data_IF_330184193061
#
_entry.id   IF_330184193061
#
_cell.length_a   1.000
_cell.length_b   1.000
_cell.length_c   1.000
_cell.angle_alpha   90.00
_cell.angle_beta   90.00
_cell.angle_gamma   90.00
#
_symmetry.space_group_name_H-M   'P 1'
#
loop_
_entity.id
_entity.type
_entity.pdbx_description
1 polymer ?
#
# COMPACT_ATOMS: atom_id res chain seq x y z
N UNK A 1 92.60 -48.37 -0.14
CA UNK A 1 93.96 -48.13 0.35
C UNK A 1 94.46 -48.89 -1.00
N UNK A 2 95.69 -48.43 -1.06
CA UNK A 2 96.24 -48.65 -2.49
C UNK A 2 97.79 -48.63 -2.41
N UNK A 3 98.67 -49.15 -2.35
CA UNK A 3 100.35 -48.84 -2.34
C UNK A 3 100.58 -47.52 -3.16
N UNK A 4 100.24 -47.30 -4.10
CA UNK A 4 100.27 -45.91 -4.92
C UNK A 4 98.95 -45.62 -5.71
N UNK A 5 98.37 -44.82 -5.37
CA UNK A 5 97.17 -43.79 -6.04
C UNK A 5 97.35 -42.80 -6.31
N UNK A 6 95.89 -42.27 -7.19
CA UNK A 6 95.82 -40.81 -7.73
C UNK A 6 94.57 -40.30 -7.06
N UNK A 7 95.21 -38.54 -6.07
CA UNK A 7 94.13 -38.01 -5.12
C UNK A 7 93.38 -37.29 -6.44
N UNK A 8 92.18 -37.17 -6.15
CA UNK A 8 91.32 -36.07 -7.03
C UNK A 8 91.45 -34.86 -6.35
N UNK A 9 90.85 -33.64 -6.89
CA UNK A 9 91.71 -32.57 -6.64
C UNK A 9 89.64 -32.63 -5.36
N UNK A 10 90.35 -32.41 -3.55
CA UNK A 10 88.94 -32.01 -3.06
C UNK A 10 89.00 -33.59 -2.22
N UNK A 11 89.84 -34.56 -2.15
CA UNK A 11 89.72 -36.00 -1.21
C UNK A 11 91.26 -35.89 -0.85
N UNK A 12 90.86 -36.03 0.89
CA UNK A 12 92.29 -36.05 2.04
C UNK A 12 92.75 -37.17 1.47
N UNK A 13 93.97 -37.58 1.69
CA UNK A 13 94.87 -38.82 1.63
C UNK A 13 95.25 -38.64 2.81
N UNK A 14 95.88 -39.50 4.08
CA UNK A 14 96.58 -39.87 4.71
C UNK A 14 97.09 -41.08 4.78
N UNK A 15 99.04 -40.93 4.70
CA UNK A 15 99.96 -42.07 4.56
C UNK A 15 99.60 -42.74 5.94
N UNK A 16 99.98 -43.98 5.87
CA UNK A 16 100.07 -44.78 7.36
C UNK A 16 101.38 -45.48 7.13
N UNK A 17 102.21 -45.46 8.67
CA UNK A 17 103.57 -46.92 8.29
C UNK A 17 102.45 -48.43 8.71
N UNK A 18 103.20 -48.91 7.62
CA UNK A 18 102.24 -50.19 7.92
C UNK A 18 103.53 -51.32 8.68
N UNK A 19 105.18 -50.62 9.00
CA UNK A 19 106.16 -51.49 9.53
C UNK A 19 105.48 -51.82 10.71
N UNK A 20 106.00 -53.03 11.14
CA UNK A 20 105.62 -53.93 12.60
C UNK A 20 105.86 -53.53 13.69
N UNK A 21 105.24 -53.45 14.76
CA UNK A 21 105.50 -52.26 15.79
C UNK A 21 106.18 -53.78 17.03
N UNK A 22 107.00 -53.48 17.49
CA UNK A 22 107.75 -54.02 18.97
C UNK A 22 106.12 -53.85 20.38
N UNK A 23 105.94 -54.72 20.94
CA UNK A 23 105.04 -54.28 22.19
C UNK A 23 105.92 -55.64 23.03
N UNK A 24 106.30 -54.94 24.47
CA UNK A 24 107.46 -55.62 25.40
C UNK A 24 106.17 -55.56 26.32
N UNK A 25 105.89 -57.01 26.84
CA UNK A 25 105.03 -57.06 28.25
C UNK A 25 105.76 -58.00 29.23
N UNK A 26 105.90 -57.99 30.34
CA UNK A 26 106.18 -58.27 31.51
C UNK A 26 104.72 -58.67 32.28
N UNK A 27 104.45 -60.13 31.89
CA UNK A 27 103.20 -60.46 32.41
C UNK A 27 103.28 -61.26 34.00
N UNK A 28 102.90 -60.77 34.75
CA UNK A 28 102.68 -61.92 36.05
C UNK A 28 101.30 -62.61 35.76
N UNK A 29 101.55 -64.20 35.83
CA UNK A 29 100.17 -65.02 35.17
C UNK A 29 99.86 -66.08 36.78
N UNK A 30 99.11 -66.62 36.53
CA UNK A 30 98.94 -67.73 37.19
C UNK A 30 98.64 -68.74 36.11
N UNK A 31 98.95 -70.54 36.41
CA UNK A 31 98.62 -71.24 35.70
C UNK A 31 97.62 -71.79 36.37
N UNK A 32 96.67 -73.03 35.68
CA UNK A 32 95.74 -73.52 35.92
C UNK A 32 95.68 -74.32 37.66
N UNK A 33 96.53 -74.63 37.32
CA UNK A 33 97.38 -75.47 38.40
C UNK A 33 97.45 -74.32 40.14
N UNK A 34 97.28 -73.14 39.71
CA UNK A 34 97.91 -71.91 40.58
C UNK A 34 99.41 -71.65 41.11
N UNK A 35 100.26 -72.13 40.32
CA UNK A 35 101.60 -71.77 40.22
C UNK A 35 101.38 -69.79 39.44
N UNK A 36 102.03 -69.32 40.19
CA UNK A 36 102.38 -67.56 39.88
C UNK A 36 103.98 -68.15 39.02
N UNK A 37 103.91 -67.41 37.34
CA UNK A 37 105.36 -67.29 37.61
C UNK A 37 105.13 -65.79 36.53
N UNK A 38 106.09 -65.44 36.11
CA UNK A 38 106.85 -64.20 35.29
C UNK A 38 106.91 -64.36 34.05
N UNK A 39 105.95 -64.32 32.92
CA UNK A 39 106.52 -64.48 31.42
C UNK A 39 106.96 -63.35 30.89
N UNK A 40 107.91 -62.47 30.83
CA UNK A 40 108.93 -61.74 29.54
C UNK A 40 108.50 -62.20 28.10
N UNK A 41 107.68 -61.16 27.31
CA UNK A 41 107.34 -61.47 25.95
C UNK A 41 107.12 -60.54 25.06
N UNK A 42 107.75 -60.20 23.95
CA UNK A 42 107.93 -59.18 23.01
C UNK A 42 106.94 -59.79 21.74
N UNK A 43 105.95 -59.17 21.82
CA UNK A 43 104.87 -59.06 20.54
C UNK A 43 104.96 -58.15 19.54
N UNK A 44 105.14 -58.66 18.35
CA UNK A 44 105.27 -57.87 16.95
C UNK A 44 103.95 -58.19 16.44
N UNK A 45 103.62 -56.92 16.23
CA UNK A 45 102.26 -56.71 15.81
C UNK A 45 102.22 -55.60 14.36
N UNK A 46 101.60 -56.54 13.41
CA UNK A 46 102.01 -55.52 11.94
C UNK A 46 100.57 -56.40 11.32
N UNK A 47 99.96 -55.68 10.24
CA UNK A 47 98.98 -56.10 9.42
C UNK A 47 99.43 -56.87 8.17
N UNK A 48 98.65 -57.45 7.95
CA UNK A 48 98.71 -58.61 6.95
C UNK A 48 98.75 -57.80 5.27
N UNK A 49 99.30 -58.01 4.38
CA UNK A 49 99.65 -57.45 3.23
C UNK A 49 98.02 -58.05 2.20
N UNK A 50 97.02 -57.79 2.93
CA UNK A 50 95.62 -58.18 2.30
C UNK A 50 95.17 -56.85 2.22
N UNK A 51 94.04 -56.60 1.46
CA UNK A 51 93.67 -55.83 1.29
C UNK A 51 92.51 -55.23 2.33
N UNK A 52 92.07 -56.53 3.10
CA UNK A 52 90.87 -56.33 4.12
C UNK A 52 91.29 -55.91 5.56
N UNK A 53 92.49 -56.72 5.61
CA UNK A 53 93.52 -56.42 6.86
C UNK A 53 94.26 -54.99 7.10
N UNK A 54 94.31 -54.58 5.50
CA UNK A 54 94.74 -52.85 5.85
C UNK A 54 93.55 -51.87 5.55
N UNK A 55 92.62 -52.70 5.31
CA UNK A 55 91.32 -51.62 5.90
C UNK A 55 90.96 -51.38 7.03
N UNK A 56 90.89 -52.90 8.04
CA UNK A 56 90.94 -52.99 9.53
C UNK A 56 91.75 -52.20 10.00
N UNK A 57 93.04 -52.33 9.48
CA UNK A 57 94.61 -51.52 10.17
C UNK A 57 94.01 -49.86 10.27
N UNK A 58 93.77 -49.58 9.05
CA UNK A 58 93.71 -48.16 8.87
C UNK A 58 92.63 -47.42 9.79
N UNK A 59 91.21 -48.27 9.69
CA UNK A 59 89.89 -48.14 10.47
C UNK A 59 90.74 -47.85 12.03
N UNK A 60 91.24 -48.75 12.77
CA UNK A 60 91.50 -48.56 13.99
C UNK A 60 92.83 -47.66 14.12
N UNK A 61 93.85 -47.19 13.25
CA UNK A 61 94.33 -46.43 13.01
C UNK A 61 93.83 -44.66 12.84
N UNK A 62 92.29 -44.65 12.32
CA UNK A 62 91.95 -43.64 11.60
C UNK A 62 90.66 -43.38 12.91
N UNK A 63 90.28 -44.26 13.59
CA UNK A 63 88.68 -43.55 14.33
C UNK A 63 88.98 -42.69 15.45
N UNK A 64 90.80 -42.00 15.82
CA UNK A 64 90.81 -41.01 17.32
C UNK A 64 91.66 -40.12 16.77
N UNK A 65 91.09 -39.22 17.26
CA UNK A 65 92.33 -37.62 17.03
C UNK A 65 93.24 -37.90 18.01
N UNK A 66 94.23 -37.60 17.14
CA UNK A 66 95.97 -36.80 18.08
C UNK A 66 96.55 -37.43 19.03
N UNK A 67 96.59 -38.98 19.43
CA UNK A 67 97.67 -39.75 20.22
C UNK A 67 97.44 -41.09 20.16
N UNK A 68 98.69 -41.32 19.48
CA UNK A 68 99.31 -42.70 18.77
C UNK A 68 99.07 -43.89 20.24
N UNK A 69 99.76 -43.39 21.56
CA UNK A 69 99.29 -43.80 22.42
C UNK A 69 98.16 -44.45 23.26
N UNK A 70 96.76 -44.37 22.80
CA UNK A 70 95.86 -45.04 23.10
C UNK A 70 95.72 -46.26 22.49
N UNK A 71 96.14 -46.24 20.99
CA UNK A 71 95.98 -47.21 20.04
C UNK A 71 96.82 -48.43 21.02
N UNK A 72 98.00 -47.64 21.29
CA UNK A 72 98.84 -48.99 22.00
C UNK A 72 99.08 -49.22 23.50
N UNK A 73 97.35 -48.47 24.17
CA UNK A 73 97.22 -49.15 25.54
C UNK A 73 96.33 -50.23 25.61
N UNK A 74 95.68 -49.91 24.28
CA UNK A 74 94.63 -50.90 23.86
C UNK A 74 94.92 -52.48 23.12
N UNK A 75 95.75 -52.05 22.45
CA UNK A 75 96.71 -52.98 22.18
C UNK A 75 97.43 -53.87 22.83
N UNK A 76 98.04 -53.29 24.12
CA UNK A 76 99.00 -53.75 24.96
C UNK A 76 97.58 -54.27 25.83
N UNK A 77 96.82 -53.73 26.61
CA UNK A 77 95.88 -54.10 27.84
C UNK A 77 94.91 -55.48 26.75
N UNK A 78 94.55 -55.84 25.32
CA UNK A 78 94.41 -57.07 25.02
C UNK A 78 95.49 -57.88 25.19
N UNK A 79 96.66 -57.83 24.74
CA UNK A 79 97.28 -58.72 24.42
C UNK A 79 97.77 -59.32 26.35
N UNK A 80 98.13 -58.31 27.21
CA UNK A 80 97.93 -58.80 28.74
C UNK A 80 96.88 -59.76 28.81
N UNK A 81 95.46 -58.90 28.34
CA UNK A 81 94.47 -60.06 29.08
C UNK A 81 94.23 -61.21 28.45
N UNK A 82 94.39 -61.44 27.39
CA UNK A 82 94.69 -62.33 26.73
C UNK A 82 95.60 -63.80 26.77
N UNK A 83 96.92 -63.01 26.68
CA UNK A 83 98.31 -63.99 27.30
C UNK A 83 98.05 -64.35 28.61
N UNK A 84 96.85 -63.35 29.93
CA UNK A 84 96.63 -63.85 30.85
C UNK A 84 95.86 -64.90 31.35
N UNK A 85 94.82 -64.79 30.37
CA UNK A 85 93.23 -65.87 30.13
C UNK A 85 93.62 -67.47 29.86
N UNK A 86 94.96 -67.73 28.70
CA UNK A 86 96.01 -68.50 28.25
C UNK A 86 96.42 -69.28 29.20
N UNK A 87 97.11 -68.60 29.90
CA UNK A 87 98.09 -69.13 31.13
C UNK A 87 97.60 -69.39 32.19
N UNK A 88 96.14 -69.14 32.89
CA UNK A 88 95.06 -69.72 33.52
C UNK A 88 94.64 -71.28 33.12
N UNK A 89 94.77 -71.49 31.84
CA UNK A 89 93.76 -72.53 30.76
C UNK A 89 94.76 -73.85 31.20
N UNK A 90 96.16 -73.47 31.29
CA UNK A 90 97.44 -74.27 31.25
C UNK A 90 98.06 -74.64 32.43
N UNK A 91 98.87 -76.14 32.22
CA UNK A 91 99.43 -76.62 33.46
C UNK A 91 100.60 -75.35 32.87
N UNK A 92 101.57 -75.80 33.70
CA UNK A 92 103.36 -75.18 33.87
C UNK A 92 104.07 -76.09 32.55
N UNK A 93 103.83 -77.48 32.62
CA UNK A 93 104.29 -78.44 31.98
C UNK A 93 104.12 -78.32 30.62
N UNK A 94 102.65 -77.92 30.38
CA UNK A 94 102.37 -77.42 29.01
C UNK A 94 102.73 -76.42 28.43
N UNK A 95 102.83 -75.33 29.40
CA UNK A 95 103.37 -74.06 28.81
C UNK A 95 105.08 -73.94 28.62
N UNK A 96 105.78 -74.85 28.83
CA UNK A 96 107.28 -75.28 29.13
C UNK A 96 107.36 -75.82 27.92
N UNK A 97 106.83 -77.36 27.67
CA UNK A 97 106.94 -78.43 27.06
C UNK A 97 106.88 -77.73 25.51
N UNK A 98 105.36 -77.55 25.48
CA UNK A 98 104.39 -76.85 24.21
C UNK A 98 105.05 -75.63 24.08
N UNK A 99 105.72 -74.68 23.67
CA UNK A 99 105.81 -73.78 23.56
C UNK A 99 105.24 -73.33 22.13
N UNK A 100 105.26 -74.28 21.57
CA UNK A 100 104.15 -73.87 19.62
C UNK A 100 102.98 -73.55 20.07
N UNK A 101 102.52 -74.36 20.90
CA UNK A 101 100.70 -74.71 21.32
C UNK A 101 100.34 -73.84 21.77
N UNK A 102 101.10 -73.65 22.57
CA UNK A 102 100.92 -71.74 23.56
C UNK A 102 100.52 -70.89 22.53
N UNK A 103 101.99 -70.30 22.01
CA UNK A 103 101.75 -69.48 20.90
C UNK A 103 100.75 -69.40 19.57
N UNK A 104 100.17 -70.55 19.61
CA UNK A 104 99.46 -70.68 18.38
C UNK A 104 97.85 -70.30 18.92
N UNK A 105 97.52 -70.54 20.33
CA UNK A 105 96.51 -70.36 20.82
C UNK A 105 96.55 -68.60 21.28
N UNK A 106 97.60 -68.39 21.25
CA UNK A 106 98.03 -67.00 21.86
C UNK A 106 97.59 -65.91 20.48
N UNK A 107 98.32 -66.52 19.38
CA UNK A 107 97.94 -65.73 18.78
C UNK A 107 96.60 -65.47 18.06
N UNK A 108 95.95 -66.32 17.57
CA UNK A 108 94.64 -67.00 17.14
C UNK A 108 93.46 -66.24 17.99
N UNK A 109 93.53 -65.91 19.25
CA UNK A 109 92.45 -65.16 20.44
C UNK A 109 93.07 -64.38 19.84
N UNK A 110 94.30 -63.64 20.14
CA UNK A 110 94.65 -61.73 20.58
C UNK A 110 93.84 -61.49 19.00
N UNK A 111 94.31 -61.91 17.69
CA UNK A 111 93.32 -61.82 16.64
C UNK A 111 92.42 -61.96 16.34
N UNK A 112 91.59 -62.38 17.19
CA UNK A 112 89.68 -62.48 16.93
C UNK A 112 89.17 -61.62 17.90
N UNK A 113 89.96 -61.06 19.19
CA UNK A 113 89.36 -59.90 19.50
C UNK A 113 89.99 -58.94 18.90
N UNK A 114 90.89 -58.23 18.62
CA UNK A 114 91.63 -57.16 17.55
C UNK A 114 90.33 -56.92 16.98
N UNK A 115 89.88 -58.13 15.80
CA UNK A 115 88.84 -57.91 14.88
C UNK A 115 87.65 -57.37 15.58
N UNK A 116 86.94 -57.97 16.71
CA UNK A 116 85.46 -58.12 17.44
C UNK A 116 85.88 -56.66 17.42
N UNK A 117 86.92 -55.69 18.09
CA UNK A 117 86.51 -54.31 18.61
C UNK A 117 86.84 -53.46 17.37
N UNK A 118 87.41 -53.58 16.26
CA UNK A 118 87.20 -52.69 15.00
C UNK A 118 85.46 -52.46 14.29
N UNK A 119 84.70 -53.61 14.61
CA UNK A 119 83.72 -53.42 14.30
C UNK A 119 82.54 -53.14 15.31
N UNK A 120 82.88 -53.03 16.44
CA UNK A 120 81.76 -52.14 17.47
C UNK A 120 82.00 -50.44 17.46
N UNK A 121 83.22 -50.43 17.00
CA UNK A 121 83.42 -48.57 17.35
C UNK A 121 83.03 -47.68 16.16
N UNK A 122 82.68 -48.58 14.97
CA UNK A 122 82.24 -48.05 13.59
C UNK A 122 80.19 -48.20 13.84
N UNK A 123 79.72 -48.88 14.41
CA UNK A 123 78.14 -49.03 14.82
C UNK A 123 77.76 -47.90 15.67
N UNK A 124 78.51 -47.90 16.68
CA UNK A 124 78.19 -47.06 17.79
C UNK A 124 78.29 -45.46 17.16
N UNK A 125 79.46 -45.35 16.33
CA UNK A 125 79.20 -43.67 15.59
C UNK A 125 78.44 -43.44 14.59
N UNK A 126 77.63 -44.01 13.84
CA UNK A 126 76.60 -44.04 13.32
C UNK A 126 75.23 -43.80 13.92
N UNK A 127 75.14 -44.44 14.79
CA UNK A 127 74.04 -44.77 15.65
C UNK A 127 73.69 -43.48 16.62
N UNK A 128 75.04 -42.25 16.65
CA UNK A 128 74.53 -41.20 17.23
C UNK A 128 74.31 -39.90 16.34
N UNK A 129 75.00 -39.90 15.02
CA UNK A 129 74.34 -39.62 14.03
C UNK A 129 73.02 -39.40 13.66
N UNK A 130 72.92 -40.29 13.05
CA UNK A 130 71.47 -41.10 13.31
C UNK A 130 70.31 -40.10 13.71
N UNK A 131 70.76 -40.20 14.88
CA UNK A 131 69.64 -39.96 16.36
C UNK A 131 70.03 -38.69 16.38
N UNK A 132 70.53 -37.85 16.24
CA UNK A 132 70.61 -36.24 16.18
C UNK A 132 70.31 -35.64 14.94
N UNK A 133 70.20 -36.36 13.75
CA UNK A 133 69.54 -35.80 12.21
C UNK A 133 68.16 -35.71 12.47
N UNK A 134 67.06 -37.33 12.97
CA UNK A 134 65.72 -37.24 13.70
C UNK A 134 65.17 -36.25 14.73
N UNK A 135 66.09 -35.83 15.42
CA UNK A 135 65.94 -34.52 16.86
C UNK A 135 65.33 -33.73 16.01
N UNK A 136 66.82 -33.11 15.10
CA UNK A 136 66.51 -31.94 14.57
C UNK A 136 64.93 -31.48 13.22
N UNK A 137 64.81 -33.20 12.59
CA UNK A 137 63.64 -33.01 11.71
C UNK A 137 62.59 -32.80 12.46
N UNK A 138 62.22 -33.64 13.35
CA UNK A 138 61.03 -33.13 14.43
C UNK A 138 61.11 -32.13 14.54
N UNK A 139 61.78 -31.27 15.65
CA UNK A 139 61.54 -30.16 16.17
C UNK A 139 61.34 -29.30 15.16
N UNK A 140 61.97 -29.64 14.09
CA UNK A 140 61.76 -28.28 12.79
C UNK A 140 60.01 -28.61 11.84
N UNK A 141 59.62 -29.75 12.16
CA UNK A 141 58.30 -30.07 12.19
C UNK A 141 56.99 -29.71 12.61
N UNK A 142 57.52 -30.05 14.10
CA UNK A 142 56.66 -29.46 15.18
C UNK A 142 56.56 -28.09 15.38
N UNK A 143 57.94 -26.76 14.82
CA UNK A 143 57.71 -25.87 14.99
C UNK A 143 56.85 -24.96 13.90
N UNK A 144 56.85 -25.62 12.40
CA UNK A 144 56.04 -25.33 11.30
C UNK A 144 54.45 -25.26 11.65
N UNK A 145 54.48 -26.29 12.52
CA UNK A 145 53.03 -27.30 12.46
C UNK A 145 52.73 -25.95 13.93
N UNK A 146 53.13 -25.38 14.64
CA UNK A 146 52.65 -24.60 15.43
C UNK A 146 52.32 -22.94 15.10
N UNK A 147 53.17 -22.66 14.17
CA UNK A 147 53.36 -21.22 13.54
C UNK A 147 52.51 -21.47 12.72
N UNK A 148 51.66 -22.10 11.53
CA UNK A 148 50.83 -22.83 10.58
C UNK A 148 49.26 -22.54 11.40
N UNK A 149 49.22 -23.44 12.79
CA UNK A 149 47.92 -23.53 13.59
C UNK A 149 47.86 -21.65 13.79
N UNK A 150 48.87 -21.01 14.68
CA UNK A 150 48.62 -19.64 15.00
C UNK A 150 48.32 -18.84 13.79
N UNK A 151 48.60 -18.89 12.49
CA UNK A 151 48.69 -18.07 11.42
C UNK A 151 47.09 -18.50 11.20
N UNK A 152 46.89 -19.43 10.92
CA UNK A 152 45.49 -20.03 10.51
C UNK A 152 44.21 -19.26 12.14
N UNK A 153 44.97 -19.46 13.11
CA UNK A 153 43.70 -19.03 14.04
C UNK A 153 43.73 -17.38 13.90
N UNK A 154 44.55 -16.63 13.71
CA UNK A 154 44.70 -15.82 13.39
C UNK A 154 43.56 -15.15 12.48
N UNK A 155 43.41 -15.74 11.30
CA UNK A 155 43.02 -15.37 10.07
C UNK A 155 41.66 -15.23 10.21
N UNK A 156 41.39 -17.00 11.11
CA UNK A 156 39.76 -16.98 10.87
C UNK A 156 39.67 -16.13 12.06
N UNK A 157 40.16 -15.57 13.14
CA UNK A 157 39.42 -14.94 13.96
C UNK A 157 39.50 -13.34 13.37
N UNK A 158 40.01 -12.82 12.55
CA UNK A 158 39.61 -11.78 11.47
C UNK A 158 38.75 -11.78 10.38
N UNK A 159 39.18 -13.30 9.84
CA UNK A 159 37.59 -13.52 9.14
C UNK A 159 35.91 -13.59 9.70
N UNK A 160 36.39 -13.90 11.15
CA UNK A 160 34.73 -13.73 11.83
C UNK A 160 34.83 -12.02 12.69
N UNK A 161 35.49 -11.14 12.37
CA UNK A 161 35.62 -10.11 12.60
C UNK A 161 34.93 -9.13 11.67
N UNK A 162 35.36 -9.87 10.34
CA UNK A 162 34.73 -9.08 9.05
C UNK A 162 33.41 -9.39 8.50
N UNK A 163 33.03 -10.99 8.90
CA UNK A 163 31.70 -11.05 9.05
C UNK A 163 30.72 -10.59 9.89
N UNK A 164 31.29 -10.07 11.27
CA UNK A 164 30.51 -9.65 12.17
C UNK A 164 30.11 -8.09 11.81
N UNK A 165 31.02 -7.02 11.26
CA UNK A 165 31.32 -6.00 10.91
C UNK A 165 30.09 -6.05 9.81
N UNK A 166 30.14 -7.09 8.55
CA UNK A 166 29.01 -6.38 7.51
C UNK A 166 27.82 -7.03 8.12
N UNK A 167 27.53 -8.24 9.17
CA UNK A 167 26.20 -8.40 10.16
C UNK A 167 25.85 -6.62 10.49
N UNK A 168 26.84 -6.33 11.21
CA UNK A 168 26.54 -5.16 11.60
C UNK A 168 25.69 -4.05 10.66
N UNK A 169 26.48 -3.63 9.57
CA UNK A 169 26.17 -2.81 8.43
C UNK A 169 24.72 -2.96 7.76
N UNK A 170 24.66 -4.50 7.66
CA UNK A 170 23.64 -5.38 7.55
C UNK A 170 22.01 -4.91 8.00
N UNK A 171 22.31 -5.04 9.37
CA UNK A 171 21.70 -4.85 10.49
C UNK A 171 20.99 -3.34 10.48
N UNK A 172 22.26 -2.51 10.72
CA UNK A 172 22.40 -0.60 10.60
C UNK A 172 21.14 -0.33 9.39
N UNK A 173 21.41 -0.91 7.73
CA UNK A 173 21.18 -0.68 6.52
C UNK A 173 19.52 -1.01 6.38
N UNK A 174 18.96 -2.25 7.67
CA UNK A 174 17.76 -2.84 7.79
C UNK A 174 16.99 -1.71 8.59
N UNK A 175 17.99 -1.29 9.50
CA UNK A 175 17.03 -0.04 10.76
C UNK A 175 16.87 0.76 9.69
N UNK A 176 18.17 1.16 9.73
CA UNK A 176 17.74 2.63 8.31
C UNK A 176 16.36 2.35 6.88
N UNK A 177 16.07 1.28 6.88
CA UNK A 177 15.34 1.25 5.45
C UNK A 177 13.91 0.99 6.46
N UNK A 178 14.08 0.33 7.43
CA UNK A 178 12.51 0.39 8.53
C UNK A 178 11.90 1.74 9.03
N UNK A 179 13.19 2.42 9.32
CA UNK A 179 12.94 3.66 9.68
C UNK A 179 12.07 4.63 8.63
N UNK A 180 13.01 4.57 7.06
CA UNK A 180 12.46 5.01 6.12
C UNK A 180 10.55 4.72 6.05
N UNK A 181 10.61 3.54 5.98
CA UNK A 181 9.50 2.67 5.54
C UNK A 181 8.31 3.20 6.29
N UNK A 182 8.28 3.91 7.69
CA UNK A 182 7.99 4.04 8.69
C UNK A 182 7.48 5.23 8.30
N UNK A 183 8.50 6.32 8.42
CA UNK A 183 8.35 7.80 7.78
C UNK A 183 7.35 7.66 6.20
N UNK A 184 7.87 7.24 5.58
CA UNK A 184 6.67 7.22 4.56
C UNK A 184 5.56 6.66 4.44
N UNK A 185 4.87 5.53 5.36
CA UNK A 185 3.72 5.28 6.08
C UNK A 185 2.99 6.06 6.43
N UNK A 186 3.66 6.77 7.49
CA UNK A 186 3.53 8.04 7.98
C UNK A 186 2.83 9.18 7.63
N UNK A 187 3.98 9.60 6.94
CA UNK A 187 3.42 10.89 5.39
C UNK A 187 2.37 10.39 4.88
N UNK A 188 2.44 8.95 4.16
CA UNK A 188 1.26 8.37 3.15
C UNK A 188 -0.46 8.88 4.17
N UNK A 189 -0.12 8.32 5.65
CA UNK A 189 -1.12 8.47 6.40
C UNK A 189 -1.96 10.04 6.62
N UNK A 190 -0.77 10.32 6.35
CA UNK A 190 -1.06 12.23 7.14
C UNK A 190 -1.45 12.88 5.94
N UNK A 191 -1.28 12.89 4.76
CA UNK A 191 -1.80 12.99 3.70
C UNK A 191 -3.09 12.58 3.01
N UNK A 192 -3.11 10.96 3.22
CA UNK A 192 -4.46 10.45 3.17
C UNK A 192 -5.82 11.23 4.13
N UNK A 193 -5.04 11.56 5.72
CA UNK A 193 -6.24 12.32 6.53
C UNK A 193 -6.75 13.29 6.02
N UNK A 194 -5.47 14.46 5.74
CA UNK A 194 -5.82 15.73 5.11
C UNK A 194 -6.19 15.63 4.18
N UNK A 195 -6.47 15.09 2.78
CA UNK A 195 -6.98 14.72 1.92
C UNK A 195 -8.73 14.81 2.24
N UNK A 196 -8.75 13.64 2.95
CA UNK A 196 -10.11 13.01 3.39
C UNK A 196 -10.93 14.53 4.33
N UNK A 197 -10.04 14.86 5.41
CA UNK A 197 -10.18 16.53 6.04
C UNK A 197 -10.93 17.23 5.07
N UNK A 198 -9.76 17.66 4.08
CA UNK A 198 -10.10 18.38 2.81
C UNK A 198 -11.58 18.67 2.12
N UNK A 199 -11.71 17.16 1.78
CA UNK A 199 -13.12 16.64 0.95
C UNK A 199 -14.06 16.87 1.99
N UNK A 200 -14.69 16.44 3.24
CA UNK A 200 -15.03 16.83 4.71
C UNK A 200 -15.47 17.82 4.69
N UNK A 201 -14.78 18.91 4.63
CA UNK A 201 -14.72 20.41 4.66
C UNK A 201 -15.08 21.18 3.71
N UNK A 202 -15.04 20.56 2.32
CA UNK A 202 -14.96 20.69 1.02
C UNK A 202 -17.06 20.56 1.22
N UNK A 203 -17.13 19.71 1.42
CA UNK A 203 -18.65 19.09 1.03
C UNK A 203 -19.30 19.87 2.20
N UNK A 204 -19.10 19.94 3.82
CA UNK A 204 -19.70 20.52 4.31
C UNK A 204 -19.71 22.16 4.10
N UNK A 205 -19.00 23.02 3.49
CA UNK A 205 -19.27 23.90 3.14
C UNK A 205 -20.22 24.15 1.75
N UNK A 206 -20.11 23.08 0.83
CA UNK A 206 -21.20 23.34 -0.30
C UNK A 206 -22.39 22.85 0.48
N UNK A 207 -22.92 22.10 1.50
CA UNK A 207 -23.89 21.59 1.79
C UNK A 207 -24.61 22.92 2.57
N UNK A 208 -23.64 23.76 2.96
CA UNK A 208 -24.30 25.35 3.62
C UNK A 208 -25.10 25.84 2.54
N UNK A 209 -23.84 26.31 1.53
CA UNK A 209 -24.50 26.74 0.38
C UNK A 209 -25.46 26.20 -0.37
N UNK A 210 -25.25 25.13 -0.03
CA UNK A 210 -26.92 24.08 -0.86
C UNK A 210 -28.41 25.14 0.20
N UNK A 211 -27.79 24.80 1.47
CA UNK A 211 -29.26 25.12 2.09
C UNK A 211 -29.26 26.87 2.53
N UNK A 212 -28.53 27.23 2.75
CA UNK A 212 -28.35 28.56 1.98
C UNK A 212 -29.44 29.08 0.51
N UNK A 213 -28.95 28.65 -0.14
CA UNK A 213 -29.74 28.68 -1.61
C UNK A 213 -31.04 28.00 -1.65
N UNK A 214 -31.65 27.06 -0.99
CA UNK A 214 -32.98 26.59 -0.50
C UNK A 214 -33.82 27.58 0.58
N UNK A 215 -32.85 28.20 1.61
CA UNK A 215 -33.79 29.27 2.41
C UNK A 215 -34.38 30.06 1.85
N UNK A 216 -33.39 31.06 0.77
CA UNK A 216 -33.22 31.94 -0.57
C UNK A 216 -34.65 31.75 -0.98
N UNK A 217 -34.40 30.25 -1.56
CA UNK A 217 -35.43 29.99 -2.68
C UNK A 217 -36.97 30.13 -1.92
N UNK A 218 -37.07 29.59 -0.62
CA UNK A 218 -38.14 29.47 -0.01
C UNK A 218 -38.77 30.62 0.65
N UNK A 219 -37.97 31.56 1.23
CA UNK A 219 -38.09 33.00 1.20
C UNK A 219 -39.19 33.72 0.27
N UNK A 220 -38.19 33.43 -0.82
CA UNK A 220 -38.48 34.32 -1.89
C UNK A 220 -40.00 33.62 -2.50
N UNK A 221 -40.02 32.48 -2.64
CA UNK A 221 -41.39 31.87 -2.80
C UNK A 221 -42.73 32.02 -2.28
N UNK A 222 -42.53 32.12 -0.85
CA UNK A 222 -43.32 32.76 0.32
C UNK A 222 -43.54 34.13 0.42
N UNK A 223 -42.21 35.40 0.06
CA UNK A 223 -42.78 36.53 -0.54
C UNK A 223 -43.65 36.99 -1.35
N UNK A 224 -43.61 36.15 -2.51
CA UNK A 224 -44.09 36.13 -3.95
C UNK A 224 -45.83 35.61 -3.62
N UNK A 225 -46.07 34.37 -2.39
CA UNK A 225 -47.18 34.13 -2.13
C UNK A 225 -48.15 35.17 -1.47
N UNK A 226 -46.93 36.01 -0.31
CA UNK A 226 -48.23 36.70 0.56
C UNK A 226 -48.29 37.88 -0.78
N UNK A 227 -47.08 38.53 -1.10
CA UNK A 227 -47.28 39.36 -2.22
C UNK A 227 -48.99 39.36 -3.41
N UNK A 228 -48.21 38.42 -4.16
CA UNK A 228 -49.96 37.73 -4.45
C UNK A 228 -51.10 37.91 -3.95
N UNK A 229 -51.31 36.84 -2.83
CA UNK A 229 -52.07 37.22 -1.92
C UNK A 229 -53.03 38.45 -1.53
N UNK A 230 -52.09 39.42 -1.06
CA UNK A 230 -52.54 40.68 -0.70
C UNK A 230 -52.98 41.69 -2.01
N UNK A 231 -52.14 41.81 -3.20
CA UNK A 231 -52.48 42.20 -4.13
C UNK A 231 -54.08 41.81 -4.51
N UNK A 232 -54.01 40.17 -4.83
CA UNK A 232 -55.59 40.11 -5.16
C UNK A 232 -56.49 39.75 -3.87
N UNK A 233 -56.46 39.84 -2.62
CA UNK A 233 -57.21 40.68 -1.72
C UNK A 233 -57.44 42.53 -1.71
N UNK A 234 -56.67 43.10 -2.33
CA UNK A 234 -56.64 44.52 -2.34
C UNK A 234 -57.49 44.77 -3.70
N UNK A 235 -57.36 43.96 -4.87
CA UNK A 235 -57.97 44.05 -5.89
C UNK A 235 -59.70 44.10 -5.90
N UNK A 236 -59.70 42.59 -5.15
CA UNK A 236 -60.89 41.97 -4.90
C UNK A 236 -61.73 42.64 -3.98
N UNK A 237 -61.02 44.11 -2.91
CA UNK A 237 -61.53 44.68 -2.16
C UNK A 237 -62.29 46.04 -2.48
N UNK A 238 -60.84 46.49 -3.85
CA UNK A 238 -61.53 47.52 -4.50
C UNK A 238 -62.43 47.60 -5.51
N UNK A 239 -62.67 46.03 -5.82
CA UNK A 239 -63.80 45.63 -7.55
C UNK A 239 -65.01 45.38 -6.36
N UNK A 240 -65.50 45.56 -4.90
CA UNK A 240 -66.00 45.65 -3.89
C UNK A 240 -66.65 46.85 -3.67
N UNK A 241 -65.69 48.01 -3.22
CA UNK A 241 -65.59 48.85 -3.33
C UNK A 241 -66.12 49.71 -3.99
N UNK A 242 -65.66 49.64 -5.24
CA UNK A 242 -66.29 50.44 -6.70
C UNK A 242 -67.65 49.91 -7.05
N UNK A 243 -67.92 48.81 -6.70
CA UNK A 243 -69.33 48.06 -7.21
C UNK A 243 -70.25 48.76 -6.18
N UNK A 244 -70.01 49.18 -4.98
CA UNK A 244 -71.04 49.99 -3.93
C UNK A 244 -71.00 51.39 -4.11
N UNK A 245 -69.68 51.61 -4.10
CA UNK A 245 -70.11 53.54 -5.29
C UNK A 245 -70.80 53.26 -6.33
N UNK A 246 -70.69 52.32 -7.30
CA UNK A 246 -71.27 52.48 -8.60
C UNK A 246 -73.07 52.20 -8.58
N UNK A 247 -72.86 51.12 -7.50
CA UNK A 247 -74.51 51.11 -6.79
C UNK A 247 -75.35 52.18 -6.35
N UNK A 248 -74.76 52.96 -5.22
CA UNK A 248 -75.18 54.24 -4.80
C UNK A 248 -75.38 55.26 -5.70
N UNK A 249 -74.39 55.86 -6.72
CA UNK A 249 -74.41 56.55 -7.71
C UNK A 249 -75.41 56.01 -8.57
N UNK A 250 -75.81 55.10 -9.16
CA UNK A 250 -77.36 54.78 -9.74
C UNK A 250 -78.15 55.06 -8.86
N UNK A 251 -78.34 54.53 -7.48
CA UNK A 251 -79.45 55.06 -6.75
C UNK A 251 -80.06 56.45 -6.71
N UNK A 252 -78.89 57.29 -6.40
CA UNK A 252 -78.95 58.73 -6.59
C UNK A 252 -79.13 59.68 -8.02
N UNK A 253 -78.45 58.84 -8.93
CA UNK A 253 -78.57 59.34 -10.27
C UNK A 253 -80.54 59.52 -10.49
N UNK A 254 -81.01 57.85 -10.04
CA UNK A 254 -82.86 57.07 -10.43
C UNK A 254 -83.23 58.84 -9.38
N UNK A 255 -82.87 58.51 -7.94
CA UNK A 255 -83.64 59.32 -7.09
C UNK A 255 -83.49 60.95 -8.14
N UNK A 256 -82.42 61.57 -8.62
CA UNK A 256 -82.06 62.78 -8.67
C UNK A 256 -83.28 63.10 -9.70
N UNK A 257 -83.15 61.64 -11.11
CA UNK A 257 -84.00 61.89 -11.94
C UNK A 257 -85.35 61.99 -11.89
N UNK A 258 -86.00 61.10 -10.88
CA UNK A 258 -87.10 61.25 -10.28
C UNK A 258 -87.81 62.26 -9.82
N UNK A 259 -86.62 63.40 -9.11
CA UNK A 259 -86.90 64.52 -7.86
C UNK A 259 -87.24 65.15 -9.01
N UNK A 260 -86.57 66.03 -10.52
CA UNK A 260 -87.07 66.84 -11.30
C UNK A 260 -87.48 66.35 -12.41
N UNK A 261 -88.07 64.92 -12.61
CA UNK A 261 -89.38 64.63 -12.96
C UNK A 261 -90.54 65.16 -12.07
N UNK A 262 -90.76 64.72 -11.06
CA UNK A 262 -91.33 65.45 -10.01
C UNK A 262 -91.74 67.05 -10.13
N UNK A 263 -90.52 66.99 -9.85
CA UNK A 263 -90.35 69.05 -9.85
C UNK A 263 -91.01 69.66 -11.23
N UNK A 264 -90.71 68.65 -12.45
CA UNK A 264 -91.11 69.64 -13.95
C UNK A 264 -93.17 68.96 -13.98
N UNK A 265 -93.65 67.61 -13.55
CA UNK A 265 -94.87 67.90 -13.37
C UNK A 265 -95.71 68.69 -12.69
N UNK A 266 -94.88 69.09 -11.15
CA UNK A 266 -95.20 70.30 -10.22
C UNK A 266 -95.44 71.35 -10.99
N UNK A 267 -94.38 71.16 -11.74
CA UNK A 267 -94.12 73.45 -12.23
C UNK A 267 -94.94 73.17 -13.76
N UNK A 268 -95.54 72.13 -14.22
CA UNK A 268 -96.70 71.45 -15.65
C UNK A 268 -98.47 71.72 -14.98
N UNK A 269 -98.08 71.34 -13.49
CA UNK A 269 -99.55 71.06 -13.10
C UNK A 269 -99.98 72.61 -12.08
N UNK A 270 -98.69 73.49 -11.78
CA UNK A 270 -98.80 74.81 -10.94
C UNK A 270 -99.77 76.12 -12.58
N UNK A 271 -98.41 75.64 -13.90
CA UNK A 271 -98.66 76.45 -14.41
C UNK A 271 -100.34 76.13 -15.32
N UNK A 272 -100.20 74.50 -15.46
CA UNK A 272 -102.10 74.69 -15.78
C UNK A 272 -103.57 75.25 -15.01
N UNK A 273 -102.73 75.05 -13.75
CA UNK A 273 -103.71 75.61 -12.38
C UNK A 273 -103.47 77.39 -12.82
N UNK A 274 -102.42 77.81 -13.09
CA UNK A 274 -102.47 79.22 -13.56
C UNK A 274 -103.45 79.91 -14.94
N UNK A 275 -103.26 78.67 -15.73
CA UNK A 275 -103.96 78.91 -17.14
C UNK A 275 -105.08 78.99 -16.84
N UNK A 276 -105.66 78.00 -15.92
CA UNK A 276 -106.93 77.60 -15.77
C UNK A 276 -107.46 78.66 -15.23
N UNK A 277 -106.83 79.22 -14.41
CA UNK A 277 -107.00 80.75 -13.29
C UNK A 277 -107.33 82.25 -14.58
N UNK A 278 -106.58 81.96 -15.44
CA UNK A 278 -106.44 83.17 -16.30
C UNK A 278 -107.56 83.07 -17.24
N UNK A 279 -108.03 82.01 -17.35
CA UNK A 279 -109.14 81.32 -18.47
C UNK A 279 -110.37 81.77 -17.38
N UNK A 280 -110.24 81.09 -16.18
CA UNK A 280 -111.65 81.26 -15.05
C UNK A 280 -111.69 82.75 -15.05
N UNK A 281 -110.55 84.13 -14.98
CA UNK A 281 -110.68 85.40 -14.61
C UNK A 281 -111.28 86.04 -16.08
N UNK A 282 -111.02 85.26 -17.52
CA UNK A 282 -111.09 85.93 -18.82
C UNK A 282 -112.98 85.61 -18.98
N UNK A 283 -112.82 84.53 -18.48
CA UNK A 283 -114.89 84.37 -18.90
C UNK A 283 -115.07 85.25 -16.99
N UNK A 284 -115.08 85.96 -16.74
CA UNK A 284 -115.85 87.08 -15.75
C UNK A 284 -116.35 86.24 -14.73
N UNK A 285 -115.53 85.22 -14.31
CA UNK A 285 -116.02 84.02 -13.33
C UNK A 285 -117.50 83.26 -13.49
N UNK A 286 -117.92 82.99 -14.47
CA UNK A 286 -118.58 81.97 -15.19
C UNK A 286 -118.42 80.70 -14.99
N UNK A 287 -118.21 80.30 -13.96
CA UNK A 287 -118.24 78.24 -13.42
C UNK A 287 -118.63 77.62 -14.91
N UNK A 288 -119.68 78.06 -15.35
CA UNK A 288 -119.93 76.96 -16.20
C UNK A 288 -119.56 77.12 -17.92
N UNK A 289 -119.12 78.13 -18.13
CA UNK A 289 -118.44 78.23 -19.59
C UNK A 289 -117.00 77.72 -19.22
N UNK A 290 -116.74 78.00 -18.23
CA UNK A 290 -115.27 77.46 -18.13
C UNK A 290 -114.96 75.98 -18.41
N UNK A 291 -115.93 75.35 -17.60
CA UNK A 291 -115.96 73.88 -17.92
C UNK A 291 -116.23 73.47 -19.03
N UNK A 292 -117.40 74.02 -19.62
CA UNK A 292 -117.68 73.39 -20.67
C UNK A 292 -116.73 73.97 -21.63
N UNK A 293 -115.83 74.57 -21.96
CA UNK A 293 -114.58 75.08 -22.28
C UNK A 293 -113.80 74.01 -22.25
N UNK A 294 -113.52 74.07 -21.11
CA UNK A 294 -112.31 72.56 -20.60
C UNK A 294 -112.74 70.92 -20.98
N UNK A 295 -113.59 71.33 -21.10
CA UNK A 295 -114.51 69.97 -21.74
C UNK A 295 -113.96 69.15 -22.94
N UNK A 296 -114.13 70.28 -23.99
CA UNK A 296 -114.36 70.70 -25.34
C UNK A 296 -112.46 71.05 -25.43
N UNK A 297 -111.75 71.44 -24.75
CA UNK A 297 -110.10 71.46 -25.00
C UNK A 297 -109.40 70.41 -24.70
N UNK A 298 -109.61 69.60 -23.33
CA UNK A 298 -109.31 68.08 -23.37
C UNK A 298 -110.21 66.88 -23.96
N UNK A 299 -111.05 67.30 -24.71
CA UNK A 299 -111.62 66.32 -25.68
C UNK A 299 -112.30 65.25 -24.81
N UNK A 300 -112.94 65.72 -23.82
CA UNK A 300 -113.77 64.81 -22.84
C UNK A 300 -115.19 64.12 -23.09
N UNK A 301 -115.91 65.23 -24.43
CA UNK A 301 -116.66 64.66 -24.99
C UNK A 301 -116.37 63.39 -26.56
N UNK A 302 -115.14 63.62 -26.59
CA UNK A 302 -114.93 63.03 -27.65
C UNK A 302 -114.73 61.43 -27.02
N UNK A 303 -114.10 61.83 -25.65
CA UNK A 303 -113.64 60.33 -24.40
C UNK A 303 -115.25 60.08 -24.09
N UNK A 304 -115.80 60.70 -23.67
CA UNK A 304 -117.52 60.39 -23.60
C UNK A 304 -118.11 60.11 -24.28
N UNK A 305 -117.88 60.23 -25.30
CA UNK A 305 -119.02 59.56 -26.82
C UNK A 305 -117.99 58.25 -26.84
N UNK A 306 -117.07 58.16 -26.82
CA UNK A 306 -116.18 56.63 -27.45
C UNK A 306 -116.73 55.70 -26.45
N UNK A 307 -116.78 56.13 -25.00
CA UNK A 307 -116.65 55.04 -23.97
C UNK A 307 -118.48 54.80 -23.83
N UNK A 308 -119.32 55.75 -24.26
CA UNK A 308 -120.95 55.63 -24.62
C UNK A 308 -120.92 54.67 -25.87
N UNK A 309 -120.23 55.29 -26.66
CA UNK A 309 -120.25 54.16 -28.21
C UNK A 309 -119.78 52.29 -27.72
N UNK A 310 -118.66 52.58 -26.86
CA UNK A 310 -118.07 51.24 -26.56
C UNK A 310 -119.57 50.45 -25.35
N UNK A 311 -119.90 51.44 -24.31
CA UNK A 311 -121.06 50.66 -23.41
C UNK A 311 -121.88 50.23 -24.20
N UNK A 312 -122.70 51.07 -25.31
CA UNK A 312 -123.43 50.62 -26.35
C UNK A 312 -123.09 49.28 -27.26
N UNK A 313 -122.43 49.40 -27.87
CA UNK A 313 -121.95 48.00 -28.69
C UNK A 313 -122.05 46.48 -27.80
N UNK A 314 -121.95 47.00 -26.56
CA UNK A 314 -122.31 45.14 -25.21
C UNK A 314 -123.65 45.19 -24.91
N UNK A 315 -124.97 45.57 -25.56
CA UNK A 315 -126.26 45.30 -24.81
C UNK A 315 -127.03 44.42 -25.96
N UNK A 316 -126.84 43.60 -26.13
CA UNK A 316 -128.14 42.47 -26.78
C UNK A 316 -129.21 42.05 -25.85
N UNK A 317 -130.20 43.13 -26.14
CA UNK A 317 -131.65 42.05 -25.04
C UNK A 317 -131.91 41.21 -26.34
N UNK A 318 -132.18 39.82 -25.48
CA UNK A 318 -132.72 38.59 -25.84
C UNK A 318 -134.19 38.51 -25.39
N UNK A 319 -135.19 39.18 -26.36
CA UNK A 319 -136.68 39.09 -26.30
C UNK A 319 -137.34 37.76 -26.41
N UNK A 320 -137.89 37.23 -25.74
CA UNK A 320 -138.47 35.86 -26.15
C UNK A 320 -140.02 36.29 -26.15
N UNK A 321 -140.68 36.32 -27.45
CA UNK A 321 -141.72 36.13 -27.84
C UNK A 321 -142.87 35.15 -27.86
N UNK A 322 -143.87 35.00 -26.60
CA UNK A 322 -144.67 33.90 -26.67
C UNK A 322 -145.87 34.57 -27.60
N UNK A 323 -146.75 33.96 -28.80
CA UNK A 323 -147.86 33.93 -29.21
C UNK A 323 -148.86 32.97 -29.47
N UNK A 324 -149.71 32.35 -28.89
CA UNK A 324 -150.74 31.86 -28.90
C UNK A 324 -151.67 31.70 -29.71
N UNK A 325 -151.75 31.01 -30.78
CA UNK A 325 -152.69 31.06 -32.23
C UNK A 325 -153.75 32.02 -32.26
N UNK A 326 -153.64 32.33 -33.94
CA UNK A 326 -153.99 32.19 -35.00
C UNK A 326 -154.00 32.45 -35.93
N UNK A 327 -154.07 31.87 -37.69
CA UNK A 327 -154.25 32.69 -38.47
C UNK A 327 -153.39 32.91 -39.74
N UNK A 328 -152.33 31.76 -40.17
CA UNK A 328 -152.21 31.88 -41.30
C UNK A 328 -151.30 33.29 -42.38
N UNK A 329 -150.39 32.43 -43.04
CA UNK A 329 -150.23 33.16 -44.47
C UNK A 329 -149.44 34.65 -44.36
N UNK A 330 -147.92 34.88 -45.08
CA UNK A 330 -147.35 34.02 -46.03
C UNK A 330 -146.28 35.22 -46.25
N UNK A 331 -145.18 34.56 -46.92
CA UNK A 331 -144.00 35.46 -48.11
C UNK A 331 -143.47 36.61 -47.14
N UNK A 332 -142.17 36.04 -47.62
CA UNK A 332 -141.25 36.95 -48.31
C UNK A 332 -140.40 38.26 -47.67
N UNK A 333 -139.44 38.78 -48.30
CA UNK A 333 -138.48 38.18 -49.06
C UNK A 333 -136.91 39.04 -49.20
N UNK A 334 -135.93 38.65 -48.95
CA UNK A 334 -134.21 38.28 -49.98
C UNK A 334 -133.97 39.98 -49.76
N UNK A 335 -132.89 39.86 -49.67
CA UNK A 335 -131.83 39.59 -50.95
C UNK A 335 -129.87 39.72 -50.21
N UNK A 336 -129.22 38.40 -49.87
CA UNK A 336 -127.98 38.45 -50.51
C UNK A 336 -126.13 39.21 -50.41
N UNK A 337 -125.54 38.02 -50.42
CA UNK A 337 -124.22 38.49 -50.41
C UNK A 337 -123.56 38.81 -52.00
N UNK A 338 -122.93 40.04 -51.72
CA UNK A 338 -121.56 40.04 -52.99
C UNK A 338 -120.38 40.52 -52.22
N UNK A 339 -119.42 39.73 -52.60
CA UNK A 339 -117.77 39.59 -52.38
C UNK A 339 -117.04 40.34 -53.04
N UNK A 340 -116.32 41.32 -53.53
CA UNK A 340 -114.97 41.41 -54.18
C UNK A 340 -113.51 42.17 -53.43
N UNK A 341 -112.67 41.18 -53.90
CA UNK A 341 -111.11 41.60 -53.29
C UNK A 341 -110.89 42.62 -54.51
N UNK A 342 -109.60 43.53 -54.45
CA UNK A 342 -108.23 43.54 -54.87
C UNK A 342 -107.30 44.61 -54.15
N UNK A 343 -106.26 44.12 -53.73
CA UNK A 343 -104.64 44.20 -54.13
C UNK A 343 -103.91 45.15 -54.70
N UNK A 344 -102.90 45.17 -53.93
CA UNK A 344 -101.39 45.76 -54.75
C UNK A 344 -100.57 46.08 -53.67
N UNK A 345 -99.24 45.38 -53.48
CA UNK A 345 -98.18 45.54 -53.98
C UNK A 345 -97.44 46.74 -53.51
N UNK A 346 -96.05 46.78 -52.67
CA UNK A 346 -95.09 45.72 -53.00
C UNK A 346 -93.63 45.88 -52.21
N UNK A 347 -93.09 44.86 -51.46
CA UNK A 347 -91.41 45.19 -51.25
C UNK A 347 -90.82 45.88 -50.05
N UNK A 348 -90.26 45.07 -49.06
CA UNK A 348 -89.13 44.73 -49.28
C UNK A 348 -88.52 44.10 -48.15
N UNK A 349 -87.70 43.04 -47.60
CA UNK A 349 -86.61 41.90 -47.21
C UNK A 349 -86.43 41.75 -46.15
N UNK A 350 -86.66 40.56 -45.74
CA UNK A 350 -86.48 39.45 -44.28
C UNK A 350 -84.38 39.73 -44.25
N UNK A 351 -83.71 39.07 -43.25
CA UNK A 351 -84.14 38.29 -42.30
C UNK A 351 -83.25 38.32 -40.87
N UNK A 352 -83.93 38.15 -39.88
CA UNK A 352 -82.73 37.02 -39.12
C UNK A 352 -83.74 36.32 -37.91
N UNK A 353 -82.60 34.97 -38.27
CA UNK A 353 -82.83 34.15 -37.84
C UNK A 353 -82.97 33.53 -35.86
N UNK A 354 -84.20 32.91 -35.84
CA UNK A 354 -84.20 32.26 -33.96
C UNK A 354 -84.10 30.91 -34.46
N UNK A 355 -83.20 30.01 -33.95
CA UNK A 355 -83.19 28.56 -34.15
C UNK A 355 -82.43 28.01 -32.92
N UNK A 356 -83.45 27.49 -31.82
CA UNK A 356 -83.16 26.43 -31.09
C UNK A 356 -83.75 26.15 -29.62
N UNK A 357 -84.32 25.41 -29.37
CA UNK A 357 -84.93 23.94 -29.99
C UNK A 357 -86.09 23.33 -29.06
N UNK A 358 -87.01 22.53 -29.92
CA UNK A 358 -87.70 21.74 -29.51
C UNK A 358 -88.11 21.10 -28.18
N UNK A 359 -89.11 21.37 -27.62
CA UNK A 359 -89.68 19.80 -26.68
C UNK A 359 -91.40 19.66 -27.13
N UNK A 360 -91.75 18.47 -27.66
CA UNK A 360 -92.86 17.87 -27.29
C UNK A 360 -94.33 18.19 -28.26
#
# INVERSE_FOLDING_TARGET
ISKKGWILPGQHSQFFNITPVNYTLQLQAMTAEKLEFNLPAVFTIGPKDDTPSLEKYAKLLSSKDKNSEHVKDLVRGILEGETRAIAAGMTMEEIFQERKGFKDKLIKNVQAELEQKTHEGAINQAKVEVAEAKYKGDVGSKLREGLTRQETSKIEADAVLVENERKVSIAQAEMNLSTKKSEYSQQAKITAIEADQAAKMRQAELEKEVEERRLLSETERLRVQNVTKATAEYEAAKAVANAKLYSVQKAEAILYRKQKEAEGLLAVYNAQAEGIKNLMQAFGGDRQAAIQYLMIEKGIYQQLAKENAQAIQGLNPKITVWNTGDGATNTGNKFTTIVVHYSRSNWNYTPNWIAQMTSC
#
